data_IF_506270134192
#
_entry.id   IF_506270134192
#
_cell.length_a   1.000
_cell.length_b   1.000
_cell.length_c   1.000
_cell.angle_alpha   90.00
_cell.angle_beta   90.00
_cell.angle_gamma   90.00
#
_symmetry.space_group_name_H-M   'P 1'
#
loop_
_entity.id
_entity.type
_entity.pdbx_description
1 polymer ?
#
# COMPACT_ATOMS: atom_id res chain seq x y z
N UNK A 1 -2.46 2.88 20.38
CA UNK A 1 -2.97 1.75 19.95
C UNK A 1 -2.79 2.76 18.45
N UNK A 2 -2.52 2.39 17.25
CA UNK A 2 -2.29 3.35 15.86
C UNK A 2 -3.42 2.24 15.57
N UNK A 3 -4.40 3.88 14.50
CA UNK A 3 -5.67 3.38 13.73
C UNK A 3 -5.18 3.11 12.59
N UNK A 4 -5.57 2.56 11.81
CA UNK A 4 -5.19 1.95 10.35
C UNK A 4 -6.59 2.68 9.44
N UNK A 5 -6.77 2.96 8.37
CA UNK A 5 -7.13 2.95 7.44
C UNK A 5 -6.22 2.25 6.37
N UNK A 6 -7.10 1.43 5.54
CA UNK A 6 -6.41 0.42 4.03
C UNK A 6 -7.29 0.98 3.13
N UNK A 7 -6.41 1.67 1.95
CA UNK A 7 -7.08 1.73 1.03
C UNK A 7 -6.61 0.60 -0.46
N UNK A 8 -7.77 -0.06 -1.13
CA UNK A 8 -7.49 -0.87 -2.24
C UNK A 8 -8.32 -1.06 -3.46
N UNK A 9 -8.09 -2.04 -4.07
CA UNK A 9 -8.38 -1.55 -5.74
C UNK A 9 -9.31 -2.51 -6.32
N UNK A 10 -8.45 -4.31 -5.70
CA UNK A 10 -8.90 -5.11 -6.10
C UNK A 10 -8.94 -6.35 -5.21
N UNK A 11 -8.20 -7.34 -4.90
CA UNK A 11 -8.34 -8.57 -4.57
C UNK A 11 -7.96 -9.15 -2.99
N UNK A 12 -7.42 -7.14 -2.30
CA UNK A 12 -7.10 -7.16 -1.29
C UNK A 12 -5.64 -8.21 -0.40
N UNK A 13 -5.16 -9.07 -1.30
CA UNK A 13 -3.70 -9.85 -0.95
C UNK A 13 -3.14 -9.07 0.41
N UNK A 14 -2.71 -8.42 0.02
CA UNK A 14 -1.93 -7.26 1.35
C UNK A 14 -3.08 -7.08 2.13
N UNK A 15 -4.09 -6.48 2.37
CA UNK A 15 -5.54 -6.45 3.11
C UNK A 15 -5.20 -7.72 3.90
N UNK A 16 -5.18 -8.92 3.15
CA UNK A 16 -5.35 -10.37 4.05
C UNK A 16 -3.70 -10.63 4.75
N UNK A 17 -2.63 -10.29 4.48
CA UNK A 17 -1.66 -10.44 4.90
C UNK A 17 -1.60 -9.36 6.25
N UNK A 18 -2.15 -7.98 6.35
CA UNK A 18 -2.09 -7.11 7.47
C UNK A 18 -3.24 -7.59 8.36
N UNK A 19 -4.56 -8.67 8.16
CA UNK A 19 -5.37 -9.04 9.07
C UNK A 19 -4.62 -10.25 9.58
N UNK A 20 -4.14 -10.74 8.38
CA UNK A 20 -3.55 -12.24 9.37
C UNK A 20 -2.34 -11.83 10.52
N UNK A 21 -1.50 -10.60 9.92
CA UNK A 21 -0.78 -10.46 11.00
C UNK A 21 -0.96 -9.83 12.47
N UNK A 22 -2.37 -8.99 12.72
CA UNK A 22 -2.96 -8.42 13.25
C UNK A 22 -3.09 -9.97 14.33
N UNK A 23 -3.86 -10.93 13.86
CA UNK A 23 -4.76 -12.07 14.18
C UNK A 23 -3.88 -12.66 14.75
N UNK A 24 -2.18 -12.66 13.90
CA UNK A 24 -1.23 -13.69 14.93
C UNK A 24 -0.28 -13.30 15.49
N UNK A 25 -0.58 -11.62 15.56
CA UNK A 25 0.42 -10.80 16.61
C UNK A 25 1.57 -10.33 16.14
N UNK A 26 2.17 -10.73 14.94
CA UNK A 26 3.52 -9.88 14.40
C UNK A 26 3.42 -8.92 13.87
N UNK A 27 1.70 -7.92 14.08
CA UNK A 27 1.34 -6.22 14.10
C UNK A 27 0.65 -6.34 15.02
N UNK A 28 1.41 -5.54 15.98
CA UNK A 28 1.38 -5.20 17.51
C UNK A 28 0.49 -3.71 17.63
N UNK A 29 0.47 -3.61 18.69
CA UNK A 29 -0.43 -2.17 18.54
C UNK A 29 -1.47 -1.28 17.67
N UNK A 30 -2.15 -2.43 17.00
CA UNK A 30 -2.60 -2.22 15.62
C UNK A 30 -3.86 -2.33 15.55
N UNK A 31 -4.83 -1.40 15.20
CA UNK A 31 -6.30 -1.35 14.76
C UNK A 31 -6.19 -1.30 13.55
N UNK A 32 -7.62 -1.72 12.52
CA UNK A 32 -7.78 -1.55 11.09
C UNK A 32 -9.20 -1.00 11.64
N UNK A 33 -9.28 0.30 11.30
CA UNK A 33 -10.89 0.88 11.19
C UNK A 33 -11.50 1.11 10.18
N UNK A 34 -10.89 1.03 9.14
CA UNK A 34 -11.98 0.75 7.89
C UNK A 34 -10.80 0.53 6.73
N UNK A 35 -11.75 -0.34 5.44
CA UNK A 35 -11.40 -0.80 4.30
C UNK A 35 -12.13 0.22 3.63
N UNK A 36 -11.61 0.89 2.72
CA UNK A 36 -11.78 1.73 1.76
C UNK A 36 -11.44 1.31 0.31
N UNK A 37 -12.34 0.83 -0.42
CA UNK A 37 -12.30 0.68 -2.15
C UNK A 37 -13.01 2.12 -2.96
N UNK A 38 -12.06 2.11 -4.11
CA UNK A 38 -12.18 2.46 -5.43
C UNK A 38 -13.37 1.80 -6.19
N UNK A 39 -13.81 0.76 -5.89
CA UNK A 39 -14.29 -0.12 -6.88
C UNK A 39 -15.56 -0.92 -6.05
N UNK A 40 -16.78 -0.87 -5.75
CA UNK A 40 -17.62 -1.71 -5.40
C UNK A 40 -17.77 -3.17 -4.88
N UNK A 41 -17.07 -3.71 -6.21
CA UNK A 41 -16.66 -4.92 -6.77
C UNK A 41 -15.16 -5.76 -6.16
N UNK A 42 -14.45 -4.85 -5.53
CA UNK A 42 -13.48 -5.42 -4.98
C UNK A 42 -13.05 -6.27 -3.61
N UNK A 43 -12.71 -7.94 -3.80
CA UNK A 43 -12.96 -8.46 -3.04
C UNK A 43 -12.80 -8.16 -1.76
N UNK A 44 -11.22 -7.34 -1.96
CA UNK A 44 -10.92 -6.61 -0.24
C UNK A 44 -12.10 -6.24 0.19
N UNK A 45 -13.21 -5.66 -0.22
CA UNK A 45 -14.16 -5.39 0.81
C UNK A 45 -14.91 -6.67 1.45
N UNK A 46 -15.02 -7.39 0.84
CA UNK A 46 -15.79 -8.67 1.37
C UNK A 46 -14.73 -9.05 2.19
N UNK A 47 -13.47 -9.59 2.07
CA UNK A 47 -11.92 -9.80 2.92
C UNK A 47 -12.34 -9.00 4.61
N UNK A 48 -12.37 -7.41 4.18
CA UNK A 48 -12.81 -6.50 5.68
C UNK A 48 -14.35 -6.91 6.46
N UNK A 49 -15.49 -7.54 5.15
CA UNK A 49 -16.43 -7.64 5.97
C UNK A 49 -16.57 -9.05 6.87
N UNK A 50 -16.06 -9.93 6.20
CA UNK A 50 -15.72 -11.15 7.17
C UNK A 50 -14.96 -11.37 8.08
N UNK A 51 -14.06 -10.14 8.57
CA UNK A 51 -13.27 -9.94 9.78
C UNK A 51 -14.02 -8.82 10.36
N UNK A 52 -15.24 -8.28 10.15
CA UNK A 52 -15.60 -7.62 11.47
C UNK A 52 -14.98 -6.01 11.17
N UNK A 53 -14.28 -5.65 9.71
CA UNK A 53 -13.81 -4.85 9.59
C UNK A 53 -15.45 -3.82 8.77
N UNK A 54 -15.13 -2.46 8.81
CA UNK A 54 -16.00 -1.84 7.99
C UNK A 54 -15.37 -1.17 7.07
N UNK A 55 -16.16 -1.67 5.82
CA UNK A 55 -15.76 -1.82 3.99
C UNK A 55 -16.78 -0.93 3.24
N UNK A 56 -15.89 -0.07 2.80
CA UNK A 56 -16.95 0.79 2.10
C UNK A 56 -16.47 1.16 0.48
N UNK A 57 -16.98 1.92 0.01
CA UNK A 57 -16.68 1.98 -1.53
C UNK A 57 -16.88 3.54 -1.76
N UNK A 58 -16.06 4.15 -2.12
CA UNK A 58 -15.68 5.54 -2.32
C UNK A 58 -14.96 5.61 -3.87
N UNK A 59 -15.97 5.53 -4.74
CA UNK A 59 -15.64 5.24 -6.56
C UNK A 59 -15.98 6.77 -7.26
N UNK A 60 -14.30 7.17 -7.65
CA UNK A 60 -14.56 8.15 -8.79
C UNK A 60 -15.31 7.99 -9.79
N UNK A 61 -16.20 6.98 -9.98
CA UNK A 61 -17.48 7.12 -10.80
C UNK A 61 -18.46 7.37 -10.22
N UNK A 62 -18.64 7.62 -8.94
CA UNK A 62 -20.25 8.02 -8.30
C UNK A 62 -20.34 9.34 -8.11
N UNK A 63 -18.87 10.62 -9.24
CA UNK A 63 -18.93 11.76 -9.32
C UNK A 63 -18.91 12.14 -10.03
N UNK A 64 -19.38 13.45 -10.46
CA UNK A 64 -19.18 14.39 -11.51
C UNK A 64 -17.66 14.87 -12.02
N UNK A 65 -17.23 15.24 -11.04
CA UNK A 65 -15.54 15.65 -11.39
C UNK A 65 -14.92 14.92 -10.36
N UNK A 66 -13.51 15.37 -10.57
CA UNK A 66 -12.66 14.93 -9.82
C UNK A 66 -12.73 15.46 -8.25
N UNK A 67 -12.73 16.93 -8.20
CA UNK A 67 -12.77 17.71 -7.45
C UNK A 67 -13.61 17.30 -6.26
N UNK A 68 -14.78 16.88 -6.67
CA UNK A 68 -16.27 16.78 -5.87
C UNK A 68 -15.47 15.06 -5.00
N UNK A 69 -15.33 14.21 -5.73
CA UNK A 69 -14.71 13.11 -5.34
C UNK A 69 -13.79 13.38 -4.53
N UNK A 70 -12.43 13.90 -4.70
CA UNK A 70 -11.33 14.19 -4.09
C UNK A 70 -11.84 14.68 -2.47
N UNK A 71 -13.31 15.60 -2.43
CA UNK A 71 -13.19 16.11 -1.41
C UNK A 71 -13.73 14.89 -0.16
N UNK A 72 -14.77 14.61 -0.86
CA UNK A 72 -15.78 13.53 -0.18
C UNK A 72 -15.00 12.19 0.03
N UNK A 73 -13.60 12.57 -0.44
CA UNK A 73 -12.65 10.77 -0.43
C UNK A 73 -11.64 11.44 1.37
N UNK A 74 -11.39 13.00 1.19
CA UNK A 74 -11.20 13.38 2.14
C UNK A 74 -11.78 13.23 3.54
N UNK A 75 -13.05 13.87 3.25
CA UNK A 75 -14.17 13.75 4.46
C UNK A 75 -14.34 12.49 4.96
N UNK A 76 -14.21 11.61 4.05
CA UNK A 76 -14.54 10.35 4.44
C UNK A 76 -13.11 9.57 5.33
N UNK A 77 -11.99 9.65 4.91
CA UNK A 77 -10.71 9.03 5.80
C UNK A 77 -11.05 9.93 6.68
N UNK A 78 -11.34 11.58 6.99
CA UNK A 78 -10.99 12.43 8.45
C UNK A 78 -12.20 11.77 9.24
N UNK A 79 -13.28 11.57 8.93
CA UNK A 79 -14.60 11.17 9.96
C UNK A 79 -13.92 9.46 11.04
N UNK A 80 -13.10 8.76 10.23
CA UNK A 80 -12.04 7.49 11.08
C UNK A 80 -11.13 7.90 11.89
N UNK A 81 -10.43 9.12 12.11
CA UNK A 81 -9.19 9.61 12.58
C UNK A 81 -8.29 8.86 13.07
N UNK A 82 -7.85 8.59 11.55
CA UNK A 82 -6.44 7.76 11.21
C UNK A 82 -5.43 8.14 11.78
N UNK A 83 -4.61 7.07 12.12
CA UNK A 83 -2.93 7.68 12.61
C UNK A 83 -2.28 7.15 11.37
N UNK A 84 -2.56 6.49 10.73
CA UNK A 84 -2.11 5.38 9.20
C UNK A 84 -2.57 5.43 8.26
N UNK A 85 -2.93 5.72 6.96
CA UNK A 85 -3.04 5.34 5.90
C UNK A 85 -1.94 4.39 5.07
N UNK A 86 -2.66 3.19 4.70
CA UNK A 86 -1.85 2.02 3.75
C UNK A 86 -2.63 1.27 2.81
N UNK A 87 -2.45 1.69 1.85
CA UNK A 87 -2.01 1.81 0.04
C UNK A 87 -1.53 0.53 0.23
N UNK A 88 -2.83 -0.34 -0.35
CA UNK A 88 -2.65 -1.82 -0.68
C UNK A 88 -2.92 -2.78 -1.68
N UNK A 89 -2.38 -1.78 -3.02
CA UNK A 89 -2.67 -2.42 -3.93
C UNK A 89 -4.09 -1.19 -4.43
N UNK A 90 -3.92 -0.29 -3.98
CA UNK A 90 -4.65 1.23 -4.49
C UNK A 90 -4.43 2.19 -5.95
N UNK A 91 -5.14 1.87 -6.87
CA UNK A 91 -4.84 2.56 -8.15
C UNK A 91 -5.26 4.01 -8.01
N UNK A 92 -5.89 4.20 -7.28
CA UNK A 92 -6.35 5.77 -7.20
C UNK A 92 -4.75 6.74 -6.47
N UNK A 93 -4.86 7.62 -7.28
CA UNK A 93 -4.00 8.51 -7.34
C UNK A 93 -4.40 9.57 -6.34
N UNK A 94 -3.75 9.66 -4.87
CA UNK A 94 -4.41 10.68 -3.87
C UNK A 94 -4.53 11.98 -4.45
N UNK A 95 -5.51 13.10 -3.28
CA UNK A 95 -5.02 14.04 -3.89
C UNK A 95 -3.98 14.98 -3.31
N UNK A 96 -3.22 15.59 -3.54
CA UNK A 96 -2.15 16.94 -2.71
C UNK A 96 -2.82 16.85 -1.48
N UNK A 97 -3.93 17.73 -1.30
CA UNK A 97 -4.02 18.27 0.06
C UNK A 97 -4.39 17.10 1.27
N UNK A 98 -4.68 15.73 0.56
CA UNK A 98 -5.01 14.66 1.79
C UNK A 98 -3.14 14.34 2.13
N UNK A 99 -2.60 14.26 0.67
CA UNK A 99 -0.80 13.66 1.26
C UNK A 99 -0.38 14.88 2.26
N UNK A 100 -0.20 16.21 1.71
CA UNK A 100 0.00 17.03 3.05
C UNK A 100 -0.63 17.02 4.14
N UNK A 101 -1.50 16.66 4.09
CA UNK A 101 -2.72 16.92 5.83
C UNK A 101 -1.86 15.75 6.42
N UNK A 102 -1.79 14.12 5.83
CA UNK A 102 -1.19 13.32 5.94
C UNK A 102 0.68 12.86 5.77
N UNK A 103 1.31 13.94 5.92
CA UNK A 103 2.56 13.75 5.40
C UNK A 103 3.00 13.24 6.75
N UNK A 104 3.80 12.00 6.31
CA UNK A 104 4.77 10.63 7.10
C UNK A 104 3.53 9.70 7.68
N UNK A 105 2.30 9.98 7.20
CA UNK A 105 1.50 8.63 7.79
C UNK A 105 0.41 7.97 6.28
N UNK A 106 1.23 8.24 5.60
CA UNK A 106 0.52 7.73 4.33
C UNK A 106 1.66 6.68 3.47
N UNK A 107 1.25 4.99 3.73
CA UNK A 107 2.33 4.28 3.14
C UNK A 107 1.65 3.74 2.28
N UNK A 108 3.02 3.16 1.15
CA UNK A 108 2.16 2.40 0.02
C UNK A 108 3.58 1.31 -0.52
N UNK A 109 2.93 0.00 -0.80
CA UNK A 109 3.69 -0.96 -1.59
C UNK A 109 3.46 -0.82 -2.37
N UNK A 110 5.11 -1.01 -3.39
CA UNK A 110 5.39 -0.79 -4.81
C UNK A 110 5.67 -2.25 -5.12
N UNK A 111 4.82 -3.17 -6.09
CA UNK A 111 5.68 -4.38 -6.53
C UNK A 111 7.32 -4.66 -7.35
N UNK A 112 8.28 -3.30 -7.11
CA UNK A 112 9.64 -3.46 -7.25
C UNK A 112 10.77 -2.89 -6.66
N UNK A 113 11.98 -2.90 -7.12
CA UNK A 113 13.15 -2.33 -5.97
C UNK A 113 12.89 -0.67 -6.65
N UNK A 114 12.40 -0.01 -5.54
CA UNK A 114 12.05 1.50 -6.71
C UNK A 114 13.92 2.20 -6.08
N UNK A 115 14.19 2.39 -7.40
CA UNK A 115 13.76 3.23 -8.48
C UNK A 115 13.36 2.76 -9.82
N UNK A 116 13.71 1.49 -9.37
CA UNK A 116 13.53 0.55 -11.02
C UNK A 116 12.01 0.13 -11.19
N UNK A 117 11.83 0.22 -11.84
CA UNK A 117 10.07 -0.01 -12.43
C UNK A 117 8.92 0.75 -11.44
N UNK A 118 9.20 2.00 -11.32
CA UNK A 118 8.25 2.71 -10.40
C UNK A 118 7.98 4.02 -11.33
N UNK A 119 6.88 5.15 -10.49
CA UNK A 119 6.50 5.90 -11.38
C UNK A 119 4.84 6.01 -12.11
N UNK A 120 4.84 6.53 -13.18
CA UNK A 120 3.49 6.36 -13.65
C UNK A 120 3.59 5.65 -14.87
N UNK A 121 3.02 4.33 -14.90
CA UNK A 121 2.54 3.42 -15.85
C UNK A 121 3.10 2.20 -15.35
N UNK A 122 4.21 2.00 -14.24
CA UNK A 122 4.04 0.61 -13.45
C UNK A 122 2.96 0.43 -12.47
N UNK A 123 2.14 -0.58 -12.64
CA UNK A 123 1.29 -0.76 -11.95
C UNK A 123 0.83 -2.19 -12.09
N UNK A 124 0.49 -3.16 -11.51
CA UNK A 124 -0.20 -4.32 -11.21
C UNK A 124 1.03 -5.21 -12.26
N UNK A 125 0.46 -6.09 -12.87
CA UNK A 125 1.96 -7.29 -14.06
C UNK A 125 2.34 -5.89 -14.79
N UNK A 126 2.35 -5.23 -15.32
CA UNK A 126 3.09 -4.08 -15.88
C UNK A 126 4.70 -4.00 -15.67
N UNK A 127 4.28 -3.77 -14.34
CA UNK A 127 5.75 -4.17 -13.47
C UNK A 127 6.92 -5.42 -13.78
N UNK A 128 5.84 -6.36 -13.66
CA UNK A 128 6.51 -7.67 -13.18
C UNK A 128 6.67 -7.78 -15.15
N UNK A 129 5.89 -7.40 -16.00
CA UNK A 129 6.39 -7.20 -17.65
C UNK A 129 7.17 -6.78 -17.74
N UNK A 130 7.50 -5.62 -17.19
CA UNK A 130 8.87 -4.05 -17.76
C UNK A 130 10.10 -5.12 -17.13
N UNK A 131 10.61 -5.98 -15.61
CA UNK A 131 11.23 -6.30 -15.06
C UNK A 131 11.89 -7.68 -15.94
N UNK A 132 11.08 -8.77 -16.56
CA UNK A 132 10.80 -9.58 -17.33
C UNK A 132 12.04 -9.23 -19.14
N UNK A 133 10.90 -8.39 -19.25
CA UNK A 133 11.41 -7.51 -20.30
C UNK A 133 12.54 -6.76 -20.50
N UNK A 134 13.32 -6.37 -19.75
CA UNK A 134 14.46 -5.82 -19.04
C UNK A 134 15.16 -6.64 -19.32
N UNK A 135 15.01 -8.12 -18.31
CA UNK A 135 16.28 -9.39 -18.30
C UNK A 135 16.92 -9.10 -16.79
N UNK A 136 16.60 -8.27 -16.13
CA UNK A 136 17.00 -7.95 -14.81
C UNK A 136 16.98 -9.57 -14.08
N UNK A 137 18.20 -9.82 -13.19
CA UNK A 137 18.03 -11.01 -12.88
C UNK A 137 17.06 -10.74 -11.31
N UNK A 138 17.37 -9.35 -10.66
CA UNK A 138 16.60 -9.11 -9.26
C UNK A 138 15.40 -8.21 -9.34
N UNK A 139 14.14 -8.42 -8.86
CA UNK A 139 13.01 -7.74 -8.62
C UNK A 139 12.76 -7.65 -7.26
N UNK A 140 11.60 -7.37 -6.83
CA UNK A 140 11.38 -7.36 -5.12
C UNK A 140 10.02 -6.62 -5.14
N UNK A 141 10.30 -6.24 -3.85
CA UNK A 141 9.06 -4.95 -3.51
C UNK A 141 9.65 -3.98 -2.52
N UNK A 142 8.62 -2.83 -2.51
CA UNK A 142 9.26 -1.33 -1.77
C UNK A 142 7.89 -1.22 -1.19
N UNK A 143 8.30 -0.99 0.03
CA UNK A 143 7.54 0.19 1.08
C UNK A 143 8.13 1.54 1.44
N UNK A 144 7.32 2.32 1.31
CA UNK A 144 7.74 3.84 1.07
C UNK A 144 6.49 4.50 1.90
N UNK A 145 6.74 5.90 2.65
CA UNK A 145 6.01 7.17 2.35
C UNK A 145 5.50 7.18 1.36
N UNK A 146 4.61 8.14 1.20
CA UNK A 146 3.55 8.93 0.03
C UNK A 146 4.06 10.22 0.19
N UNK A 147 4.65 11.13 -0.91
CA UNK A 147 4.91 12.20 -1.20
C UNK A 147 4.05 12.98 -2.47
N UNK A 148 4.05 13.80 -2.64
CA UNK A 148 3.23 14.36 -3.95
C UNK A 148 3.68 13.64 -5.38
N UNK A 149 5.05 13.24 -5.55
CA UNK A 149 5.10 12.55 -6.74
C UNK A 149 5.00 11.15 -6.41
N UNK A 150 4.74 10.05 -7.55
CA UNK A 150 4.83 9.58 -8.09
C UNK A 150 5.66 8.08 -7.35
N UNK A 151 5.68 7.36 -6.12
CA UNK A 151 6.46 6.37 -6.29
C UNK A 151 7.90 7.29 -5.68
N UNK A 152 8.19 8.19 -5.00
CA UNK A 152 9.09 8.95 -4.83
C UNK A 152 9.35 9.27 -3.06
N UNK A 153 8.57 9.01 -2.56
CA UNK A 153 8.73 9.16 -1.01
C UNK A 153 9.74 8.22 -0.52
N UNK A 154 10.41 8.80 0.79
CA UNK A 154 11.03 8.20 1.67
C UNK A 154 10.85 6.61 1.94
N UNK A 155 11.76 5.70 1.41
CA UNK A 155 11.70 4.28 1.41
C UNK A 155 12.21 3.89 3.25
N UNK A 156 11.04 2.71 3.78
CA UNK A 156 10.79 2.46 4.55
C UNK A 156 11.98 0.60 4.52
N UNK A 157 11.15 0.00 3.53
CA UNK A 157 11.79 -1.51 3.15
C UNK A 157 11.79 -1.31 2.02
N UNK A 158 13.22 -2.35 1.89
CA UNK A 158 12.70 -3.07 0.47
C UNK A 158 13.57 -4.57 0.51
N UNK A 159 12.58 -5.64 -0.40
CA UNK A 159 12.48 -6.54 -0.24
C UNK A 159 12.73 -7.62 -1.31
N UNK A 160 14.01 -7.79 -1.99
CA UNK A 160 15.07 -8.67 -3.08
C UNK A 160 14.31 -9.95 -2.96
N UNK A 161 13.80 -9.76 -4.48
CA UNK A 161 13.04 -11.66 -4.78
C UNK A 161 13.80 -11.62 -5.90
N UNK A 162 14.58 -13.17 -6.53
CA UNK A 162 15.56 -13.57 -7.28
C UNK A 162 14.08 -13.86 -8.68
N UNK A 163 14.54 -13.47 -9.60
CA UNK A 163 14.09 -14.13 -10.96
C UNK A 163 14.47 -15.35 -11.70
N UNK A 164 13.19 -16.19 -11.80
CA UNK A 164 14.25 -17.38 -12.22
C UNK A 164 13.81 -17.41 -13.99
N UNK A 165 14.83 -18.36 -14.48
CA UNK A 165 14.36 -18.63 -15.84
C UNK A 165 13.40 -19.27 -16.14
N UNK A 166 12.55 -18.47 -17.50
CA UNK A 166 11.02 -19.05 -17.77
C UNK A 166 10.09 -18.37 -16.92
N UNK A 167 10.03 -17.58 -16.16
CA UNK A 167 9.32 -16.56 -15.24
C UNK A 167 8.07 -16.16 -16.00
N UNK A 168 6.78 -16.39 -16.05
CA UNK A 168 5.95 -15.64 -16.36
C UNK A 168 5.35 -14.41 -15.89
N UNK A 169 4.83 -13.23 -16.13
CA UNK A 169 4.82 -11.90 -15.23
C UNK A 169 3.73 -12.53 -13.97
N UNK A 170 2.74 -13.47 -14.31
CA UNK A 170 1.87 -13.94 -12.85
C UNK A 170 2.80 -14.54 -12.08
N UNK A 171 3.89 -15.47 -12.34
CA UNK A 171 4.55 -16.05 -11.83
C UNK A 171 5.36 -15.53 -10.82
N UNK A 172 6.24 -14.35 -11.54
CA UNK A 172 6.77 -13.41 -10.64
C UNK A 172 6.17 -12.36 -9.84
N UNK A 173 4.84 -12.53 -10.25
CA UNK A 173 3.87 -11.35 -9.49
C UNK A 173 3.78 -12.02 -8.13
N UNK A 174 3.32 -13.87 -8.54
CA UNK A 174 3.12 -14.45 -7.27
C UNK A 174 4.06 -14.53 -6.02
N UNK A 175 5.15 -14.94 -6.94
CA UNK A 175 6.40 -14.60 -5.95
C UNK A 175 6.72 -13.55 -5.17
N UNK A 176 6.81 -12.50 -5.86
CA UNK A 176 6.78 -10.68 -5.22
C UNK A 176 5.97 -10.77 -4.11
N UNK A 177 4.54 -11.05 -3.90
CA UNK A 177 3.51 -11.20 -2.91
C UNK A 177 4.45 -11.89 -1.67
N UNK A 178 4.60 -13.39 -2.43
CA UNK A 178 4.43 -14.21 -1.11
C UNK A 178 5.58 -13.91 -0.04
N UNK A 179 6.87 -13.73 -1.22
CA UNK A 179 8.54 -13.74 -0.43
C UNK A 179 8.31 -11.93 -0.46
N UNK A 180 8.00 -10.88 -0.55
CA UNK A 180 8.38 -9.75 -0.38
C UNK A 180 6.97 -9.22 0.09
N UNK A 181 6.00 -8.56 -0.67
CA UNK A 181 4.87 -7.56 0.07
C UNK A 181 4.34 -8.41 1.17
N UNK A 182 3.81 -9.16 0.97
CA UNK A 182 3.04 -9.68 2.64
C UNK A 182 3.88 -10.12 3.92
N UNK A 183 5.36 -9.68 3.43
CA UNK A 183 6.62 -9.86 4.26
C UNK A 183 6.82 -8.46 5.10
N UNK A 184 6.72 -7.56 3.82
CA UNK A 184 7.33 -6.24 4.82
C UNK A 184 6.88 -5.02 4.74
N UNK A 185 5.22 -5.30 3.94
CA UNK A 185 4.34 -4.63 4.09
C UNK A 185 3.76 -4.92 6.31
N UNK A 186 3.72 -5.41 6.23
CA UNK A 186 2.84 -5.95 7.90
C UNK A 186 4.35 -5.13 8.60
N UNK A 187 5.81 -5.78 8.59
CA UNK A 187 6.71 -5.54 9.49
C UNK A 187 6.86 -3.48 9.12
N UNK A 188 6.73 -3.06 8.42
CA UNK A 188 6.62 -1.80 7.95
C UNK A 188 5.50 -1.19 9.13
N UNK A 189 4.42 -1.50 8.95
CA UNK A 189 2.80 -1.29 9.70
C UNK A 189 3.58 -1.55 11.47
N UNK A 190 3.79 -2.57 12.02
CA UNK A 190 4.52 -2.83 13.23
C UNK A 190 5.42 -1.63 13.83
N UNK A 191 6.18 -1.95 13.27
CA UNK A 191 7.56 -0.29 13.14
C UNK A 191 7.05 0.63 13.37
N UNK A 192 6.17 1.10 12.58
CA UNK A 192 5.52 2.73 12.66
C UNK A 192 4.61 2.57 14.17
N UNK A 193 3.64 1.65 14.46
CA UNK A 193 3.01 1.01 15.62
C UNK A 193 3.88 1.52 17.01
N UNK A 194 5.10 0.92 16.94
CA UNK A 194 5.90 1.25 17.90
C UNK A 194 7.01 1.79 18.04
N UNK A 195 6.54 3.50 17.18
CA UNK A 195 7.13 4.48 17.15
C UNK A 195 8.86 4.00 16.76
N UNK A 196 9.63 2.99 16.16
CA UNK A 196 10.04 2.31 15.52
C UNK A 196 11.16 2.78 14.14
N UNK A 197 10.27 4.14 13.63
CA UNK A 197 10.60 4.38 12.66
C UNK A 197 10.85 6.41 12.29
N UNK A 198 11.80 6.60 12.00
CA UNK A 198 11.94 7.95 11.81
C UNK A 198 12.43 8.45 10.46
N UNK A 199 11.66 9.45 10.43
CA UNK A 199 12.19 10.26 9.01
C UNK A 199 13.31 11.31 9.21
N UNK A 200 13.62 12.06 9.00
CA UNK A 200 14.93 13.01 8.86
C UNK A 200 14.40 14.55 7.87
N UNK A 201 15.23 15.20 8.24
CA UNK A 201 15.31 16.59 6.85
C UNK A 201 15.69 16.29 6.23
N UNK A 202 16.57 15.18 5.27
CA UNK A 202 16.73 14.89 4.33
C UNK A 202 15.84 13.89 3.80
N UNK A 203 14.79 13.36 4.11
CA UNK A 203 13.15 12.28 3.88
C UNK A 203 14.26 10.95 3.83
N UNK A 204 15.21 10.66 4.58
CA UNK A 204 15.95 9.51 5.08
C UNK A 204 15.05 8.71 5.74
N UNK A 205 14.70 7.62 6.37
CA UNK A 205 13.93 6.74 7.00
C UNK A 205 14.92 5.74 8.17
N UNK A 206 15.14 5.89 9.43
CA UNK A 206 15.84 5.69 9.98
C UNK A 206 15.02 4.50 10.76
N UNK A 207 15.27 3.44 10.91
CA UNK A 207 15.09 2.28 11.84
C UNK A 207 15.53 2.12 13.32
N UNK A 208 14.97 2.15 14.23
CA UNK A 208 15.50 2.21 15.91
C UNK A 208 15.52 0.87 16.43
#
# INVERSE_FOLDING_TARGET
>A
MLNIGVLVSGGGTNLQAIIDGIDNHTITNTQIKVVISNNKNAFALERGRKHGIESICVSPKDYDTREEFNKILIECIDSYNLDLIVLAGCLVVLPEELIRKYKNKIINIHPSLIPAFCGTGYYGLKVHEAALKRGVKVSGATVHFVDEGTDTGPIIFQQPVMIKEGDTPKELQQRIMEEAEWVIMPKAIDYIANNRIDVDEENIVHIK
#
